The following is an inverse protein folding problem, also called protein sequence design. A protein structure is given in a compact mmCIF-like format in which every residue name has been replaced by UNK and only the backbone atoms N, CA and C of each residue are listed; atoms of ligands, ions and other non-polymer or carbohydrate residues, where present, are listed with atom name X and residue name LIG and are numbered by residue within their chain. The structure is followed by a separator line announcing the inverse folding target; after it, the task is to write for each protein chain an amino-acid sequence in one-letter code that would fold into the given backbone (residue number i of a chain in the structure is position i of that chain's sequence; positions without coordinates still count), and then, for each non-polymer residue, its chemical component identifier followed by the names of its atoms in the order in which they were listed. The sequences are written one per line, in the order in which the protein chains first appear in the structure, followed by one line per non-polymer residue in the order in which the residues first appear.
data_IF_294781457662
#
_entry.id   IF_294781457662
#
_cell.length_a   1.000
_cell.length_b   1.000
_cell.length_c   1.000
_cell.angle_alpha   90.00
_cell.angle_beta   90.00
_cell.angle_gamma   90.00
#
_symmetry.space_group_name_H-M   'P 1'
#
loop_
_entity.id
_entity.type
_entity.pdbx_description
1 polymer ?
#
# COMPACT_ATOMS: atom_id res chain seq x y z
N UNK A 1 -56.26 -24.98 27.32
CA UNK A 1 -55.18 -25.36 27.69
C UNK A 1 -53.93 -24.47 26.37
N UNK A 2 -53.85 -23.46 26.79
CA UNK A 2 -52.91 -22.23 25.73
C UNK A 2 -51.43 -23.20 26.14
N UNK A 3 -50.60 -24.02 25.23
CA UNK A 3 -49.25 -24.26 24.81
C UNK A 3 -48.58 -22.40 24.59
N UNK A 4 -47.52 -22.34 26.01
CA UNK A 4 -46.76 -21.32 25.60
C UNK A 4 -45.52 -22.00 24.79
N UNK A 5 -44.96 -21.08 24.28
CA UNK A 5 -44.18 -21.62 23.16
C UNK A 5 -42.58 -20.94 24.09
N UNK A 6 -41.40 -21.95 23.48
CA UNK A 6 -40.61 -21.35 24.48
C UNK A 6 -40.06 -20.00 23.61
N UNK A 7 -39.23 -18.70 24.46
CA UNK A 7 -38.47 -17.73 24.10
C UNK A 7 -37.10 -18.78 23.14
N UNK A 8 -36.98 -18.15 22.09
CA UNK A 8 -35.93 -18.81 21.50
C UNK A 8 -34.43 -17.74 22.16
N UNK A 9 -33.68 -18.16 22.69
CA UNK A 9 -32.48 -17.61 22.63
C UNK A 9 -31.48 -17.24 22.16
N UNK A 10 -31.65 -15.89 21.72
CA UNK A 10 -30.90 -15.22 21.13
C UNK A 10 -29.31 -14.69 21.53
N UNK A 11 -28.77 -15.63 21.60
CA UNK A 11 -27.23 -15.35 21.96
C UNK A 11 -27.18 -14.90 20.76
N UNK A 12 -26.72 -13.40 20.60
CA UNK A 12 -25.36 -13.44 19.84
C UNK A 12 -24.49 -13.06 19.93
N UNK A 13 -23.87 -14.74 19.33
CA UNK A 13 -22.71 -14.73 19.16
C UNK A 13 -21.66 -13.27 18.85
N UNK A 14 -20.95 -12.66 19.72
CA UNK A 14 -19.90 -11.61 19.40
C UNK A 14 -18.79 -12.26 18.34
N UNK A 15 -18.93 -11.71 17.69
CA UNK A 15 -17.58 -12.14 17.00
C UNK A 15 -16.38 -11.29 17.44
N UNK A 16 -15.01 -12.11 17.30
CA UNK A 16 -14.54 -10.98 18.27
C UNK A 16 -13.49 -10.54 17.23
N UNK A 17 -13.90 -8.94 18.04
CA UNK A 17 -13.37 -7.78 16.91
C UNK A 17 -12.30 -7.99 16.24
N UNK A 18 -12.17 -7.96 15.33
CA UNK A 18 -10.73 -7.75 14.57
C UNK A 18 -9.88 -6.62 14.68
N UNK A 19 -8.81 -6.87 15.66
CA UNK A 19 -8.14 -5.99 15.56
C UNK A 19 -7.40 -5.13 14.47
N UNK A 20 -7.58 -4.33 14.31
CA UNK A 20 -6.53 -3.58 13.10
C UNK A 20 -5.42 -3.10 13.46
N UNK A 21 -4.55 -3.31 12.85
CA UNK A 21 -2.90 -2.95 13.00
C UNK A 21 -3.07 -1.97 12.35
N UNK A 22 -1.82 -0.95 12.41
CA UNK A 22 -1.24 0.14 11.66
C UNK A 22 -0.38 -0.25 10.40
N UNK A 23 -0.57 0.56 9.59
CA UNK A 23 0.47 0.15 8.57
C UNK A 23 1.07 2.03 7.91
N UNK A 24 2.06 2.28 7.62
CA UNK A 24 2.57 3.04 6.64
C UNK A 24 3.29 1.82 5.52
N UNK A 25 2.60 2.56 4.48
CA UNK A 25 3.11 1.28 3.53
C UNK A 25 3.43 2.39 1.89
N UNK A 26 3.69 3.70 2.31
CA UNK A 26 4.32 4.36 1.13
C UNK A 26 5.46 5.17 1.48
N UNK A 27 7.03 4.45 2.02
CA UNK A 27 8.09 4.79 2.70
C UNK A 27 9.26 5.20 1.52
N UNK A 28 9.93 6.60 1.54
CA UNK A 28 11.28 6.18 0.59
C UNK A 28 11.91 6.55 1.55
N UNK A 29 13.51 5.98 0.51
CA UNK A 29 14.54 6.38 1.32
C UNK A 29 15.52 6.95 0.70
N UNK A 30 17.18 6.82 1.26
CA UNK A 30 17.83 8.02 0.81
C UNK A 30 18.31 7.49 -0.87
N UNK A 31 18.11 6.11 -1.20
CA UNK A 31 18.12 4.90 -2.33
C UNK A 31 17.42 5.94 -3.60
N UNK A 32 16.46 6.52 -3.41
CA UNK A 32 15.42 7.40 -4.02
C UNK A 32 15.51 9.32 -3.88
N UNK A 33 13.99 9.14 -3.28
CA UNK A 33 14.33 10.48 -2.56
C UNK A 33 13.74 11.27 -1.40
N UNK A 34 13.41 10.21 -0.96
CA UNK A 34 13.29 10.24 0.73
C UNK A 34 14.79 10.73 1.51
N UNK A 35 14.58 11.02 2.39
CA UNK A 35 15.45 12.05 3.62
C UNK A 35 16.59 11.19 4.50
N UNK A 36 15.60 10.26 4.71
CA UNK A 36 16.68 8.96 5.57
C UNK A 36 17.00 7.76 5.04
N UNK A 37 18.13 7.38 5.69
CA UNK A 37 18.57 5.87 4.98
C UNK A 37 17.70 4.47 5.80
N UNK A 38 17.91 3.69 5.37
CA UNK A 38 17.21 2.35 5.74
C UNK A 38 17.35 2.23 7.25
N UNK A 39 18.41 1.89 8.01
CA UNK A 39 18.52 1.98 9.54
C UNK A 39 17.86 3.09 9.81
N UNK A 40 18.29 4.25 9.90
CA UNK A 40 17.51 5.56 10.51
C UNK A 40 16.14 5.34 10.62
N UNK A 41 14.76 4.69 9.33
CA UNK A 41 13.95 4.58 9.29
C UNK A 41 13.70 3.70 10.26
N UNK A 42 14.51 2.11 10.57
CA UNK A 42 13.80 1.27 11.08
C UNK A 42 14.33 0.93 13.07
N UNK A 43 15.04 2.51 13.19
CA UNK A 43 15.54 2.72 14.61
C UNK A 43 14.06 3.65 15.02
N UNK A 44 13.54 4.58 13.94
CA UNK A 44 12.84 5.27 14.25
C UNK A 44 11.42 5.19 14.27
N UNK A 45 11.14 3.94 13.41
CA UNK A 45 9.84 3.43 13.66
C UNK A 45 9.83 2.23 14.90
N UNK A 46 11.14 1.52 15.62
CA UNK A 46 11.09 0.68 16.34
C UNK A 46 10.79 1.02 17.84
N UNK A 47 11.25 2.85 17.70
CA UNK A 47 11.76 3.95 18.86
C UNK A 47 9.83 4.04 19.02
N UNK A 48 9.26 4.42 18.07
CA UNK A 48 7.70 4.79 18.12
C UNK A 48 6.77 3.79 18.41
N UNK A 49 7.02 2.47 18.32
CA UNK A 49 6.42 1.29 18.51
C UNK A 49 4.56 0.83 18.22
N UNK A 50 4.16 2.42 17.42
CA UNK A 50 2.79 2.44 16.64
C UNK A 50 2.36 1.57 15.38
N UNK A 51 3.67 1.13 14.76
CA UNK A 51 3.18 0.55 13.76
C UNK A 51 3.22 -0.58 13.50
N UNK A 52 2.45 -1.63 13.22
CA UNK A 52 2.47 -2.75 13.30
C UNK A 52 3.18 -3.56 12.04
N UNK A 53 3.13 -2.37 10.68
CA UNK A 53 4.32 -3.46 9.50
C UNK A 53 4.42 -1.43 8.77
N UNK A 54 5.45 -1.75 8.00
CA UNK A 54 5.70 -0.37 7.14
C UNK A 54 6.38 -1.12 5.96
N UNK A 55 5.72 -0.52 4.67
CA UNK A 55 6.46 -1.29 3.22
C UNK A 55 7.63 0.16 2.87
N UNK A 56 8.59 0.13 2.59
CA UNK A 56 9.78 0.85 1.84
C UNK A 56 9.50 0.75 0.07
N UNK A 57 9.19 1.65 -0.38
CA UNK A 57 8.31 1.66 -1.73
C UNK A 57 9.31 2.49 -2.61
N UNK A 58 10.81 3.05 -2.73
CA UNK A 58 11.23 3.87 -3.48
C UNK A 58 11.55 3.56 -5.02
N UNK A 59 11.63 4.86 -5.24
CA UNK A 59 10.75 4.78 -6.80
C UNK A 59 11.94 4.01 -7.87
N UNK A 60 11.38 3.08 -8.77
CA UNK A 60 11.85 2.51 -9.90
C UNK A 60 12.80 1.03 -9.43
N UNK A 61 12.82 0.58 -8.21
CA UNK A 61 13.76 -0.22 -7.55
C UNK A 61 13.07 -0.59 -5.81
N UNK A 62 13.68 -1.36 -5.59
CA UNK A 62 13.12 -2.56 -4.19
C UNK A 62 14.39 -2.93 -3.79
N UNK A 63 15.57 -2.76 -4.01
CA UNK A 63 17.12 -2.97 -3.41
C UNK A 63 17.04 -2.45 -1.89
N UNK A 64 16.84 -1.24 -1.89
CA UNK A 64 16.81 -0.64 -0.39
C UNK A 64 15.77 -1.16 0.49
N UNK A 65 14.63 -1.68 0.16
CA UNK A 65 13.17 -2.60 0.79
C UNK A 65 13.73 -3.83 0.55
N UNK A 66 14.44 -4.65 0.18
CA UNK A 66 14.95 -5.88 0.44
C UNK A 66 16.06 -5.77 1.43
N UNK A 67 17.03 -5.27 1.27
CA UNK A 67 18.30 -4.48 2.58
C UNK A 67 17.47 -4.36 4.16
N UNK A 68 16.28 -3.90 4.23
CA UNK A 68 15.44 -3.39 5.06
C UNK A 68 14.56 -4.30 5.58
N UNK A 69 14.10 -5.65 5.45
CA UNK A 69 13.28 -6.44 5.27
C UNK A 69 14.65 -7.33 5.82
N UNK A 70 15.94 -7.92 5.48
CA UNK A 70 17.03 -8.42 6.12
C UNK A 70 17.65 -7.78 7.35
N UNK A 71 17.36 -6.44 6.98
CA UNK A 71 17.97 -6.06 8.20
C UNK A 71 17.31 -5.72 9.63
N UNK A 72 15.78 -5.59 9.27
CA UNK A 72 14.44 -5.90 10.38
C UNK A 72 14.53 -7.43 10.71
N UNK A 73 14.89 -8.51 10.08
CA UNK A 73 14.88 -9.74 10.78
C UNK A 73 16.58 -9.68 11.40
N UNK A 74 17.44 -9.57 10.86
CA UNK A 74 18.59 -10.02 11.86
C UNK A 74 18.80 -8.97 13.27
N UNK A 75 18.21 -8.01 13.32
CA UNK A 75 18.37 -6.92 14.57
C UNK A 75 16.72 -7.77 15.34
N UNK A 76 15.88 -8.39 14.38
CA UNK A 76 14.66 -9.19 15.78
C UNK A 76 13.73 -7.73 16.04
N UNK A 77 13.83 -7.16 14.96
CA UNK A 77 12.62 -5.98 15.29
C UNK A 77 11.45 -6.88 14.94
N UNK A 78 10.08 -6.16 15.69
CA UNK A 78 8.50 -6.18 15.91
C UNK A 78 8.35 -6.26 14.58
N UNK A 79 8.49 -4.82 14.16
CA UNK A 79 7.64 -3.81 12.79
C UNK A 79 8.36 -5.00 11.62
N UNK A 80 7.88 -6.17 10.78
CA UNK A 80 8.07 -6.36 9.26
C UNK A 80 8.23 -5.06 8.72
N UNK A 81 8.81 -5.40 7.25
CA UNK A 81 9.07 -4.28 6.43
C UNK A 81 8.32 -5.72 5.24
N UNK A 82 7.75 -4.42 4.34
CA UNK A 82 7.09 -5.16 2.70
C UNK A 82 8.12 -4.80 1.84
N UNK A 83 8.57 -5.51 1.11
CA UNK A 83 8.97 -4.79 -0.30
C UNK A 83 8.11 -4.45 -1.12
N UNK A 84 8.16 -2.99 -1.24
CA UNK A 84 7.73 -2.00 -2.23
C UNK A 84 8.53 -1.48 -3.77
N UNK A 85 7.89 -0.87 -4.00
CA UNK A 85 7.95 -0.27 -5.19
C UNK A 85 7.18 0.78 -5.60
N UNK A 86 7.44 2.41 -5.89
CA UNK A 86 6.65 3.50 -6.46
C UNK A 86 7.52 3.43 -7.73
N UNK A 87 6.11 2.65 -8.62
CA UNK A 87 6.60 2.79 -10.45
C UNK A 87 6.16 3.82 -10.74
N UNK A 88 7.24 4.97 -11.40
CA UNK A 88 6.48 5.69 -12.72
C UNK A 88 6.17 4.92 -13.64
N UNK A 89 4.44 5.18 -14.17
CA UNK A 89 3.66 5.04 -15.11
C UNK A 89 3.30 5.93 -15.84
N UNK A 90 3.52 5.28 -17.26
CA UNK A 90 2.31 6.69 -18.50
C UNK A 90 1.35 7.03 -17.63
N UNK A 91 0.58 6.40 -16.58
CA UNK A 91 -0.67 6.63 -16.11
C UNK A 91 -0.60 7.62 -14.96
N UNK A 92 0.61 7.79 -14.27
CA UNK A 92 0.72 7.93 -12.76
C UNK A 92 1.48 7.10 -12.01
N UNK A 93 2.13 7.49 -11.15
CA UNK A 93 2.43 6.73 -9.68
C UNK A 93 1.81 5.78 -9.43
N UNK A 94 1.66 4.42 -9.59
CA UNK A 94 1.46 3.14 -8.81
C UNK A 94 2.69 2.48 -7.97
N UNK A 95 1.81 2.76 -6.58
CA UNK A 95 2.65 1.57 -5.20
C UNK A 95 2.04 0.53 -5.32
N UNK A 96 3.42 -0.62 -5.49
CA UNK A 96 3.86 -2.01 -5.69
C UNK A 96 4.31 -2.31 -4.41
N UNK A 97 3.31 -3.56 -3.94
CA UNK A 97 3.93 -4.37 -3.09
C UNK A 97 3.75 -5.45 -2.83
N UNK A 98 4.82 -6.07 -1.60
CA UNK A 98 5.26 -7.91 -1.79
C UNK A 98 5.88 -8.47 -3.30
N UNK A 99 6.69 -7.49 -3.61
CA UNK A 99 7.35 -7.78 -5.34
C UNK A 99 8.39 -8.48 -4.89
N UNK A 100 8.93 -9.38 -5.52
CA UNK A 100 10.12 -10.46 -5.53
C UNK A 100 11.36 -9.67 -6.66
N UNK A 101 11.01 -8.98 -7.34
CA UNK A 101 11.89 -8.00 -8.14
C UNK A 101 11.38 -6.74 -9.20
N UNK A 102 11.69 -6.02 -9.04
CA UNK A 102 11.60 -4.96 -9.89
C UNK A 102 10.73 -4.71 -11.19
N UNK A 103 9.67 -4.13 -11.04
CA UNK A 103 8.78 -3.43 -12.24
C UNK A 103 9.30 -2.51 -12.94
N UNK A 104 9.28 -2.73 -14.75
CA UNK A 104 9.92 -1.63 -15.61
C UNK A 104 9.37 -0.53 -15.27
N UNK A 105 9.45 0.69 -14.89
CA UNK A 105 8.77 2.33 -15.57
C UNK A 105 8.43 2.64 -16.79
N UNK A 106 7.65 3.63 -17.10
CA UNK A 106 7.75 3.72 -18.06
C UNK A 106 6.40 3.14 -19.16
N UNK A 107 5.91 2.45 -18.79
CA UNK A 107 4.71 1.28 -18.98
C UNK A 107 3.38 2.17 -18.84
N UNK A 108 2.20 1.39 -19.43
CA UNK A 108 1.06 1.43 -19.20
C UNK A 108 0.80 1.67 -17.90
N UNK A 109 -0.16 2.11 -17.17
CA UNK A 109 -0.88 1.77 -15.32
C UNK A 109 -1.14 0.23 -15.95
N UNK A 110 -2.36 -0.17 -16.97
CA UNK A 110 -2.43 -1.51 -16.81
C UNK A 110 -1.43 -2.24 -17.10
N UNK A 111 -0.70 -2.46 -17.86
CA UNK A 111 0.91 -2.94 -17.97
C UNK A 111 1.14 -3.39 -16.17
N UNK A 112 1.30 -2.11 -15.86
CA UNK A 112 1.94 -2.50 -14.62
C UNK A 112 1.61 -2.97 -13.45
N UNK A 113 0.34 -2.36 -13.48
CA UNK A 113 -0.63 -3.66 -12.46
C UNK A 113 -0.70 -4.89 -12.97
N UNK A 114 -0.92 -5.53 -14.11
CA UNK A 114 -0.80 -6.93 -14.20
C UNK A 114 0.87 -7.37 -14.37
N UNK A 115 1.61 -6.54 -14.24
CA UNK A 115 2.99 -7.09 -13.91
C UNK A 115 3.42 -7.19 -12.36
N UNK A 116 2.84 -6.22 -11.61
CA UNK A 116 2.31 -6.45 -9.99
C UNK A 116 1.49 -7.52 -9.72
N UNK A 117 0.73 -8.08 -10.10
CA UNK A 117 -0.37 -9.24 -9.96
C UNK A 117 0.27 -10.90 -10.35
N UNK A 118 1.49 -10.57 -11.25
CA UNK A 118 2.22 -11.50 -12.19
C UNK A 118 2.95 -11.98 -10.86
N UNK A 119 3.18 -11.06 -10.21
CA UNK A 119 4.85 -11.64 -8.89
C UNK A 119 3.45 -12.07 -7.37
N UNK A 120 2.16 -11.84 -7.86
CA UNK A 120 1.14 -11.85 -6.26
C UNK A 120 1.20 -10.47 -5.31
N UNK A 121 1.79 -9.39 -6.16
CA UNK A 121 1.83 -8.75 -5.62
C UNK A 121 0.68 -7.71 -5.35
N UNK A 122 0.29 -6.64 -4.50
CA UNK A 122 -0.77 -5.89 -4.29
C UNK A 122 -0.38 -4.21 -5.33
N UNK A 123 -1.26 -4.28 -6.50
CA UNK A 123 -1.35 -2.69 -6.94
C UNK A 123 -1.93 -1.81 -6.49
N UNK A 124 -1.65 -0.34 -5.84
CA UNK A 124 -2.02 0.88 -5.29
C UNK A 124 -2.36 2.10 -6.29
N UNK A 125 -3.15 2.91 -6.99
CA UNK A 125 -3.07 4.05 -7.48
C UNK A 125 -2.41 5.04 -6.56
N UNK A 126 -1.16 5.10 -6.48
CA UNK A 126 -0.16 5.92 -5.65
C UNK A 126 -1.33 7.71 -5.71
N UNK A 127 -1.62 8.32 -4.52
CA UNK A 127 -1.92 9.86 -4.49
C UNK A 127 -2.42 10.47 -5.83
N UNK A 128 -3.47 9.48 -6.04
CA UNK A 128 -4.88 9.71 -7.28
C UNK A 128 -5.23 10.97 -7.28
N UNK A 129 -5.44 11.97 -8.25
CA UNK A 129 -6.22 13.13 -8.39
C UNK A 129 -5.42 14.49 -8.20
N UNK A 130 -4.42 14.29 -7.36
CA UNK A 130 -3.34 15.06 -7.37
C UNK A 130 -2.88 15.91 -8.36
N UNK A 131 -2.52 17.63 -8.82
CA UNK A 131 -2.57 18.15 -9.74
C UNK A 131 -1.09 18.02 -10.04
N UNK A 132 -0.88 17.35 -10.04
CA UNK A 132 0.75 17.48 -10.08
C UNK A 132 1.37 16.11 -11.04
N UNK A 133 2.14 16.48 -11.59
CA UNK A 133 2.87 15.46 -13.17
C UNK A 133 3.19 13.75 -12.19
N UNK A 134 3.11 13.22 -12.91
CA UNK A 134 3.17 11.75 -12.77
C UNK A 134 1.86 11.41 -11.60
N UNK A 135 0.65 11.76 -11.03
CA UNK A 135 -0.55 11.54 -10.16
C UNK A 135 -1.21 10.71 -11.12
N UNK A 136 -1.82 9.60 -10.98
CA UNK A 136 -2.85 9.08 -11.80
C UNK A 136 -4.21 10.04 -12.04
N UNK A 137 -4.42 10.67 -12.80
CA UNK A 137 -5.60 11.46 -13.35
C UNK A 137 -7.03 10.24 -13.58
N UNK A 138 -7.86 11.57 -13.16
CA UNK A 138 -9.52 10.60 -13.01
C UNK A 138 -9.94 10.06 -14.42
N UNK A 139 -9.68 10.26 -15.58
CA UNK A 139 -9.99 9.52 -16.50
C UNK A 139 -9.28 8.15 -16.40
N UNK A 140 -8.26 8.07 -16.72
CA UNK A 140 -7.02 7.02 -16.60
C UNK A 140 -7.53 5.99 -15.53
N UNK A 141 -7.60 6.31 -14.40
CA UNK A 141 -7.96 5.31 -13.37
C UNK A 141 -9.34 4.90 -13.75
N UNK A 142 -10.52 5.67 -13.50
CA UNK A 142 -11.84 4.93 -13.51
C UNK A 142 -11.89 4.38 -14.82
N UNK A 143 -11.24 4.50 -15.66
CA UNK A 143 -10.87 3.14 -16.74
C UNK A 143 -10.58 2.17 -16.70
N UNK A 144 -9.85 1.80 -15.74
CA UNK A 144 -9.43 0.81 -15.16
C UNK A 144 -10.21 0.06 -14.07
N UNK A 145 -10.58 1.31 -12.84
CA UNK A 145 -11.45 0.35 -11.81
C UNK A 145 -12.71 -0.47 -12.65
N UNK A 146 -12.87 0.61 -13.82
CA UNK A 146 -13.88 -0.54 -14.25
C UNK A 146 -13.70 -1.28 -15.64
N UNK A 147 -12.37 -1.55 -15.65
CA UNK A 147 -12.22 -2.46 -16.86
C UNK A 147 -12.47 -3.97 -16.80
N UNK A 148 -12.73 -4.28 -17.73
CA UNK A 148 -13.67 -5.86 -17.74
C UNK A 148 -12.50 -6.90 -17.40
N UNK A 149 -11.60 -6.53 -17.66
CA UNK A 149 -9.96 -7.37 -17.15
C UNK A 149 -10.25 -7.17 -15.81
N UNK A 150 -10.58 -8.02 -14.74
CA UNK A 150 -9.46 -7.88 -13.36
C UNK A 150 -8.10 -7.34 -13.25
N UNK A 151 -6.98 -8.21 -14.27
CA UNK A 151 -5.97 -8.20 -14.05
C UNK A 151 -5.14 -7.12 -14.09
N UNK A 152 -5.99 -5.98 -14.92
CA UNK A 152 -5.32 -5.01 -14.69
C UNK A 152 -6.18 -3.48 -14.15
N UNK A 153 -6.93 -3.69 -12.85
CA UNK A 153 -7.76 -3.18 -11.98
C UNK A 153 -6.84 -2.96 -10.16
N UNK A 154 -6.45 -1.37 -10.52
CA UNK A 154 -5.69 -1.64 -9.23
C UNK A 154 -6.16 -2.22 -7.86
N UNK A 155 -6.18 -2.91 -7.42
CA UNK A 155 -6.50 -3.65 -5.75
C UNK A 155 -7.09 -2.46 -5.02
N UNK A 156 -6.69 -0.97 -5.05
CA UNK A 156 -6.71 -0.41 -4.16
C UNK A 156 -6.41 1.34 -4.50
N UNK A 157 -7.12 1.96 -3.86
CA UNK A 157 -6.03 3.70 -4.25
C UNK A 157 -5.73 4.40 -2.96
N UNK A 158 -4.38 5.24 -2.68
CA UNK A 158 -4.34 5.99 -1.50
C UNK A 158 -5.19 7.17 -1.23
N UNK A 159 -5.87 7.19 -0.05
CA UNK A 159 -6.99 8.26 0.18
C UNK A 159 -6.33 9.37 0.87
N UNK A 160 -5.35 8.99 1.33
CA UNK A 160 -3.89 10.04 2.25
C UNK A 160 -2.89 10.23 2.25
N UNK A 161 -2.44 11.48 1.59
CA UNK A 161 -0.84 11.80 1.32
C UNK A 161 -0.24 12.85 1.72
N UNK A 162 0.17 12.79 3.04
CA UNK A 162 0.67 14.14 3.81
C UNK A 162 1.31 14.90 3.03
N UNK A 163 1.50 15.30 2.09
CA UNK A 163 2.18 16.36 0.94
C UNK A 163 1.05 17.05 0.99
N UNK A 164 1.40 18.65 0.86
CA UNK A 164 1.20 19.95 1.17
C UNK A 164 -0.83 19.63 0.15
N UNK A 165 -0.26 19.30 -1.25
CA UNK A 165 -1.49 19.63 -1.80
C UNK A 165 -2.48 18.58 -2.23
N UNK A 166 -1.90 17.03 -1.51
CA UNK A 166 -2.53 15.42 -0.69
C UNK A 166 -3.76 16.12 0.03
N UNK A 167 -3.29 16.84 0.92
CA UNK A 167 -3.87 17.02 2.09
C UNK A 167 -5.85 17.94 1.30
N UNK A 168 -5.38 18.48 0.72
CA UNK A 168 -7.12 19.48 -0.16
C UNK A 168 -7.91 18.73 -0.90
N UNK A 169 -7.41 17.01 -1.71
CA UNK A 169 -8.13 16.82 -2.27
C UNK A 169 -8.72 15.29 -1.52
N UNK A 170 -8.41 14.66 -0.42
CA UNK A 170 -8.65 13.62 0.08
C UNK A 170 -9.90 14.31 0.91
N UNK A 171 -10.46 15.14 1.08
CA UNK A 171 -11.78 15.86 2.41
C UNK A 171 -12.42 16.15 1.16
N UNK A 172 -12.89 15.97 0.40
CA UNK A 172 -13.81 16.53 -0.76
C UNK A 172 -15.13 15.25 -0.71
#
# INVERSE_FOLDING_TARGET
ATRRRPAGDHSVTHEPLVRLGRADMHIHTLASDGTSSVPEILDHVEAQGFLDVIAIADHERIDAAVAATQMAEDRGLRTPVVVGEEISTRGGHLLALFLERPVPSLKSLGWSIEAVHDQGGIAIAAHPLVPFPMCAQGSALRRLLVADDPAVRPDTIETFNPTALGKYRHAA
#
